data_IF_529354030793
#
_entry.id   IF_529354030793
#
_cell.length_a   1.000
_cell.length_b   1.000
_cell.length_c   1.000
_cell.angle_alpha   90.00
_cell.angle_beta   90.00
_cell.angle_gamma   90.00
#
_symmetry.space_group_name_H-M   'P 1'
#
loop_
_entity.id
_entity.type
_entity.pdbx_description
1 polymer ?
#
# COMPACT_ATOMS: atom_id res chain seq x y z
N UNK A 1 -16.96 -18.97 8.38
CA UNK A 1 -15.93 -19.08 7.83
C UNK A 1 -15.16 -18.31 8.52
N UNK A 2 -14.30 -18.68 9.79
CA UNK A 2 -13.50 -18.17 10.30
C UNK A 2 -12.27 -17.82 9.91
N UNK A 3 -11.86 -16.49 9.67
CA UNK A 3 -10.40 -15.83 9.01
C UNK A 3 -9.39 -15.99 10.32
N UNK A 4 -8.96 -16.89 10.06
CA UNK A 4 -7.75 -17.24 11.04
C UNK A 4 -6.99 -16.66 10.32
N UNK A 5 -6.67 -15.10 11.24
CA UNK A 5 -5.24 -14.37 11.42
C UNK A 5 -4.48 -14.94 12.18
N UNK A 6 -3.16 -15.27 10.97
CA UNK A 6 -2.08 -15.71 11.46
C UNK A 6 -1.37 -14.96 12.33
N UNK A 7 -0.01 -15.74 12.74
CA UNK A 7 0.69 -14.96 13.96
C UNK A 7 1.16 -13.59 13.30
N UNK A 8 1.71 -12.88 12.13
CA UNK A 8 2.25 -12.06 11.84
C UNK A 8 0.84 -10.97 11.56
N UNK A 9 -0.28 -11.40 11.28
CA UNK A 9 -1.61 -10.24 11.31
C UNK A 9 -1.61 -10.03 12.69
N UNK A 10 -1.50 -11.09 14.04
CA UNK A 10 -1.48 -11.06 15.18
C UNK A 10 -0.28 -9.90 15.82
N UNK A 11 0.60 -9.76 14.61
CA UNK A 11 1.47 -9.08 15.37
C UNK A 11 1.16 -7.43 14.56
N UNK A 12 0.23 -7.72 13.78
CA UNK A 12 -0.32 -5.61 13.38
C UNK A 12 -1.17 -5.88 14.69
N UNK A 13 -0.80 -5.62 15.87
CA UNK A 13 -1.78 -5.22 16.65
C UNK A 13 -2.08 -3.10 16.04
N UNK A 14 -3.27 -3.31 15.27
CA UNK A 14 -3.75 -1.87 14.70
C UNK A 14 -3.98 -1.24 16.46
N UNK A 15 -3.06 -0.11 16.28
CA UNK A 15 -3.07 0.68 17.15
C UNK A 15 -4.38 1.64 17.08
N UNK A 16 -5.72 1.11 18.06
CA UNK A 16 -6.67 1.51 18.39
C UNK A 16 -6.69 2.36 19.63
N UNK A 17 -6.92 3.63 18.94
CA UNK A 17 -7.37 5.06 20.31
C UNK A 17 -8.68 4.80 21.15
N UNK A 18 -7.53 4.36 22.30
CA UNK A 18 -8.86 4.63 23.40
C UNK A 18 -9.86 6.20 23.72
N UNK A 19 -10.47 6.18 23.86
CA UNK A 19 -11.43 7.19 23.65
C UNK A 19 -10.72 7.89 25.00
N UNK A 20 -10.03 8.78 25.64
CA UNK A 20 -9.86 9.21 26.74
C UNK A 20 -8.41 10.28 26.59
N UNK A 21 -8.31 11.25 26.37
CA UNK A 21 -7.69 12.58 26.59
C UNK A 21 -6.09 12.75 25.77
N UNK A 22 -5.70 11.69 24.71
CA UNK A 22 -4.95 11.70 24.46
C UNK A 22 -5.06 12.62 22.39
N UNK A 23 -4.04 13.46 22.36
CA UNK A 23 -4.29 14.21 21.61
C UNK A 23 -3.49 13.60 20.18
N UNK A 24 -3.87 12.95 19.34
CA UNK A 24 -3.14 12.50 18.43
C UNK A 24 -2.37 12.93 17.07
N UNK A 25 -0.67 13.32 17.27
CA UNK A 25 -0.29 14.12 15.81
C UNK A 25 -0.40 13.67 14.67
N UNK A 26 -1.25 14.48 13.97
CA UNK A 26 -1.78 13.88 12.13
C UNK A 26 -1.06 14.74 11.56
N UNK A 27 -0.36 13.75 10.13
CA UNK A 27 0.47 15.00 9.11
C UNK A 27 -0.86 14.19 8.36
N UNK A 28 -0.70 15.46 7.64
CA UNK A 28 -1.98 15.53 6.24
C UNK A 28 -1.11 15.64 5.01
N UNK A 29 -0.33 14.91 4.25
CA UNK A 29 0.90 15.76 3.57
C UNK A 29 0.48 14.49 2.27
N UNK A 30 -1.02 14.88 1.32
CA UNK A 30 -1.80 14.41 0.32
C UNK A 30 -0.78 15.50 -0.89
N UNK A 31 -0.35 15.45 -1.53
CA UNK A 31 0.21 16.53 -2.81
C UNK A 31 -1.03 16.15 -3.93
N UNK A 32 -2.31 15.36 -3.37
CA UNK A 32 -3.19 15.49 -4.09
C UNK A 32 -4.43 16.84 -4.23
N UNK A 33 -4.30 17.36 -5.20
CA UNK A 33 -5.15 19.33 -5.11
C UNK A 33 -6.92 18.73 -4.64
N UNK A 34 -7.33 17.37 -5.24
CA UNK A 34 -8.28 17.24 -4.70
C UNK A 34 -8.79 16.05 -3.74
N UNK A 35 -7.58 14.96 -3.15
CA UNK A 35 -7.35 14.62 -1.51
C UNK A 35 -7.41 14.99 -0.71
N UNK A 36 -6.08 15.89 -0.75
CA UNK A 36 -5.95 16.97 0.70
C UNK A 36 -7.32 17.48 1.34
N UNK A 37 -8.06 18.53 0.67
CA UNK A 37 -8.99 19.26 1.11
C UNK A 37 -10.00 18.27 1.97
N UNK A 38 -10.57 17.45 1.97
CA UNK A 38 -11.26 15.71 1.99
C UNK A 38 -11.00 15.60 3.36
N UNK A 39 -9.57 14.50 3.24
CA UNK A 39 -8.54 14.45 4.37
C UNK A 39 -8.61 15.56 5.60
N UNK A 40 -8.45 16.70 5.27
CA UNK A 40 -7.91 17.80 6.08
C UNK A 40 -9.50 17.98 6.74
N UNK A 41 -10.73 18.11 6.10
CA UNK A 41 -11.86 18.31 6.46
C UNK A 41 -12.01 17.27 7.30
N UNK A 42 -12.24 15.66 7.04
CA UNK A 42 -12.27 14.94 8.06
C UNK A 42 -11.58 14.76 9.66
N UNK A 43 -10.11 15.26 9.41
CA UNK A 43 -9.27 15.44 10.55
C UNK A 43 -10.18 16.52 11.48
N UNK A 44 -10.10 17.60 11.09
CA UNK A 44 -11.08 18.72 11.64
C UNK A 44 -12.06 18.73 12.39
N UNK A 45 -13.42 17.92 11.77
CA UNK A 45 -14.26 17.18 12.48
C UNK A 45 -14.29 16.66 13.34
N UNK A 46 -12.87 15.90 13.86
CA UNK A 46 -12.05 14.92 14.70
C UNK A 46 -11.31 15.92 15.74
N UNK A 47 -11.32 17.27 15.86
CA UNK A 47 -10.27 18.45 16.54
C UNK A 47 -10.02 17.51 17.84
N UNK A 48 -11.42 16.98 18.88
CA UNK A 48 -10.96 16.52 19.74
C UNK A 48 -10.08 15.44 19.93
N UNK A 49 -9.88 14.34 19.16
CA UNK A 49 -9.05 13.51 19.17
C UNK A 49 -7.69 13.66 18.04
N UNK A 50 -7.58 14.38 17.19
CA UNK A 50 -6.37 14.78 16.21
C UNK A 50 -6.10 16.42 16.61
N UNK A 51 -4.76 16.04 16.35
CA UNK A 51 -3.76 17.24 16.42
C UNK A 51 -3.27 17.47 14.49
N UNK A 52 -3.25 17.92 14.12
CA UNK A 52 -3.28 18.45 12.73
C UNK A 52 -1.86 19.16 12.45
N UNK A 53 -0.55 18.34 12.24
CA UNK A 53 0.79 19.08 12.76
C UNK A 53 0.97 19.18 10.93
N UNK A 54 0.46 20.63 10.60
CA UNK A 54 1.24 21.21 9.07
C UNK A 54 2.66 21.85 9.07
N UNK A 55 3.89 21.19 9.45
CA UNK A 55 4.74 21.72 9.32
C UNK A 55 5.55 20.90 8.17
N UNK A 56 6.41 21.68 7.36
CA UNK A 56 7.57 21.28 6.22
C UNK A 56 9.01 21.06 7.18
N UNK A 57 9.29 21.36 8.45
CA UNK A 57 10.34 21.20 8.91
C UNK A 57 10.95 20.65 10.30
N UNK A 58 9.81 19.73 10.94
CA UNK A 58 9.74 18.76 11.49
C UNK A 58 11.16 17.49 11.17
N UNK A 59 11.85 16.92 11.74
CA UNK A 59 13.40 16.18 11.32
C UNK A 59 12.47 14.79 11.77
N UNK A 60 11.80 14.53 12.22
CA UNK A 60 10.41 13.07 12.64
C UNK A 60 10.26 12.65 11.88
N UNK A 61 9.78 13.40 10.80
CA UNK A 61 8.75 13.02 10.00
C UNK A 61 8.75 12.85 8.14
N UNK A 62 8.42 11.91 8.25
CA UNK A 62 8.54 11.16 6.81
C UNK A 62 7.31 11.98 5.94
N UNK A 63 7.55 12.10 4.52
CA UNK A 63 6.32 12.82 3.38
C UNK A 63 5.77 11.20 3.00
N UNK A 64 4.37 11.77 3.07
CA UNK A 64 3.28 10.42 3.16
C UNK A 64 3.58 9.92 1.61
N UNK A 65 4.29 10.07 0.68
CA UNK A 65 4.20 9.44 -0.66
C UNK A 65 4.94 7.75 0.07
N UNK A 66 4.70 6.78 -0.87
CA UNK A 66 5.47 5.44 -0.40
C UNK A 66 6.36 5.72 -0.53
N UNK A 67 7.31 6.06 -1.02
CA UNK A 67 8.55 5.86 -1.04
C UNK A 67 9.07 7.06 -0.23
N UNK A 68 8.59 7.43 0.29
CA UNK A 68 9.26 8.50 1.43
C UNK A 68 8.78 8.29 3.05
N UNK A 69 8.00 7.16 2.94
CA UNK A 69 7.60 6.55 4.18
C UNK A 69 8.77 5.96 4.81
N UNK A 70 8.62 6.20 6.30
CA UNK A 70 10.01 6.08 7.05
C UNK A 70 9.32 4.45 8.23
N UNK A 71 9.31 3.45 6.56
CA UNK A 71 9.11 1.89 7.06
C UNK A 71 9.62 0.90 8.15
N UNK A 72 10.66 1.64 8.56
CA UNK A 72 11.76 1.24 9.87
C UNK A 72 10.84 1.84 11.40
N UNK A 73 10.67 2.88 11.26
CA UNK A 73 9.40 3.40 12.53
C UNK A 73 7.82 2.88 12.50
N UNK A 74 7.51 2.59 10.97
CA UNK A 74 6.44 2.18 10.74
C UNK A 74 6.12 0.96 11.64
N UNK A 75 7.31 -0.59 11.19
CA UNK A 75 7.31 -1.16 11.26
C UNK A 75 7.83 -1.74 12.49
N UNK A 76 7.98 -0.83 13.17
CA UNK A 76 8.61 -1.18 14.75
C UNK A 76 6.98 -0.34 15.52
N UNK A 77 6.11 -0.05 15.42
CA UNK A 77 5.06 0.14 15.72
C UNK A 77 4.86 1.47 16.09
N UNK A 78 5.59 2.53 16.20
CA UNK A 78 5.79 3.51 16.59
C UNK A 78 4.89 4.79 15.91
N UNK A 79 4.85 4.33 15.02
CA UNK A 79 4.05 5.72 13.79
C UNK A 79 2.89 4.68 12.76
N UNK A 80 1.86 5.36 12.71
CA UNK A 80 0.75 4.20 11.39
C UNK A 80 0.68 5.16 10.29
N UNK A 81 0.73 4.32 9.28
CA UNK A 81 0.66 5.41 7.34
C UNK A 81 -0.57 4.53 7.26
N UNK A 82 -0.98 5.38 6.12
CA UNK A 82 -2.20 4.86 5.03
C UNK A 82 -1.63 4.18 3.97
N UNK A 83 -0.46 3.40 4.09
CA UNK A 83 0.29 2.39 3.21
C UNK A 83 0.58 1.64 3.62
N UNK A 84 0.39 0.30 2.91
CA UNK A 84 1.61 -1.23 3.44
C UNK A 84 2.84 -1.77 3.04
N UNK A 85 3.50 -1.77 3.39
CA UNK A 85 5.13 -2.16 2.88
C UNK A 85 4.65 -3.20 1.90
N UNK A 86 3.76 -3.99 2.01
CA UNK A 86 3.66 -5.60 1.32
C UNK A 86 2.43 -5.14 0.24
N UNK A 87 2.78 -4.49 -0.51
CA UNK A 87 1.19 -4.21 -1.25
C UNK A 87 1.76 -4.85 -2.97
N UNK A 88 2.97 -5.01 -3.75
CA UNK A 88 3.06 -5.56 -5.02
C UNK A 88 2.48 -6.55 -5.21
N UNK A 89 1.83 -7.39 -4.27
CA UNK A 89 0.74 -8.14 -5.07
C UNK A 89 -0.69 -8.22 -5.26
N UNK A 90 -0.93 -6.51 -4.88
CA UNK A 90 -2.17 -6.14 -5.32
C UNK A 90 -2.02 -5.00 -6.31
N UNK A 91 -1.30 -4.40 -6.19
CA UNK A 91 -1.07 -3.34 -6.99
C UNK A 91 -0.63 -3.06 -8.07
N UNK A 92 0.35 -4.87 -8.60
CA UNK A 92 1.02 -4.64 -9.86
C UNK A 92 0.10 -5.74 -10.31
N UNK A 93 -0.33 -5.35 -11.82
CA UNK A 93 -1.16 -6.10 -12.63
C UNK A 93 -0.64 -7.52 -13.08
N UNK A 94 0.58 -7.98 -13.36
CA UNK A 94 0.96 -9.24 -13.28
C UNK A 94 0.84 -10.11 -12.31
N UNK A 95 1.33 -9.49 -11.07
CA UNK A 95 1.37 -10.00 -9.34
C UNK A 95 0.04 -10.17 -9.25
N UNK A 96 -1.17 -9.23 -9.57
CA UNK A 96 -2.66 -9.55 -9.03
C UNK A 96 -2.66 -10.39 -9.76
N UNK A 97 -2.44 -11.04 -11.03
CA UNK A 97 -3.09 -11.61 -12.19
C UNK A 97 -2.87 -13.08 -11.31
N UNK A 98 -1.56 -13.54 -11.20
CA UNK A 98 -0.88 -14.89 -10.98
C UNK A 98 -1.33 -14.92 -9.35
N UNK A 99 -1.57 -14.29 -8.24
CA UNK A 99 -1.92 -14.54 -6.77
C UNK A 99 -3.74 -14.87 -6.86
N UNK A 100 -4.38 -13.78 -7.59
CA UNK A 100 -5.70 -14.56 -7.74
C UNK A 100 -5.77 -15.72 -8.56
N UNK A 101 -5.36 -15.65 -9.51
CA UNK A 101 -5.38 -17.23 -10.06
C UNK A 101 -5.01 -18.22 -9.49
N UNK A 102 -3.89 -18.37 -8.56
CA UNK A 102 -3.95 -19.41 -7.67
C UNK A 102 -4.75 -19.51 -6.48
N UNK A 103 -5.33 -18.07 -5.67
CA UNK A 103 -6.66 -18.29 -5.22
C UNK A 103 -7.66 -19.15 -5.43
N UNK A 104 -8.20 -18.78 -7.16
CA UNK A 104 -9.63 -19.12 -7.38
C UNK A 104 -9.24 -20.37 -7.95
N UNK A 105 -7.95 -21.26 -8.31
CA UNK A 105 -7.13 -22.63 -8.50
C UNK A 105 -8.13 -23.23 -6.96
N UNK A 106 -7.39 -23.04 -5.95
CA UNK A 106 -8.10 -23.48 -4.56
C UNK A 106 -9.33 -23.43 -4.02
N UNK A 107 -9.84 -22.40 -4.69
CA UNK A 107 -11.28 -22.12 -4.20
C UNK A 107 -11.82 -21.53 -5.46
N UNK A 108 -12.44 -22.94 -6.17
CA UNK A 108 -13.26 -22.46 -7.30
C UNK A 108 -14.49 -21.56 -7.56
N UNK A 109 -15.45 -22.05 -6.58
CA UNK A 109 -16.47 -21.08 -6.41
C UNK A 109 -16.64 -20.12 -5.61
N UNK A 110 -15.31 -19.29 -5.49
CA UNK A 110 -15.38 -17.90 -5.25
C UNK A 110 -15.84 -16.87 -5.95
N UNK A 111 -16.30 -15.86 -5.85
CA UNK A 111 -16.89 -14.83 -6.81
C UNK A 111 -15.89 -14.62 -7.87
N UNK A 112 -14.64 -13.94 -7.53
CA UNK A 112 -13.47 -13.90 -7.85
C UNK A 112 -13.41 -14.48 -9.21
N UNK A 113 -13.89 -16.15 -9.76
CA UNK A 113 -13.37 -16.54 -10.62
C UNK A 113 -14.57 -16.17 -12.05
N UNK A 114 -15.45 -15.08 -10.90
CA UNK A 114 -16.44 -14.76 -12.35
C UNK A 114 -16.23 -13.27 -12.49
N UNK A 115 -15.76 -12.58 -11.47
CA UNK A 115 -15.23 -11.12 -11.43
C UNK A 115 -13.86 -10.41 -12.28
N UNK A 116 -12.61 -11.59 -12.00
CA UNK A 116 -11.94 -11.01 -13.17
C UNK A 116 -12.04 -11.45 -14.35
N UNK A 117 -11.41 -10.09 -15.17
CA UNK A 117 -11.71 -10.67 -17.07
C UNK A 117 -9.96 -10.98 -17.07
N UNK A 118 -10.14 -12.59 -18.12
CA UNK A 118 -8.51 -13.04 -18.19
C UNK A 118 -7.74 -12.22 -18.89
N UNK A 119 -6.98 -12.47 -18.35
CA UNK A 119 -5.90 -11.80 -18.28
C UNK A 119 -4.44 -12.54 -18.09
N UNK A 120 -3.81 -12.28 -19.51
CA UNK A 120 -2.59 -13.05 -20.00
C UNK A 120 -1.11 -11.97 -19.27
N UNK A 121 -0.36 -12.90 -18.67
CA UNK A 121 1.10 -11.63 -18.63
C UNK A 121 2.33 -12.21 -19.26
N UNK A 122 2.45 -11.43 -20.51
CA UNK A 122 3.64 -11.95 -21.41
C UNK A 122 4.66 -11.43 -21.20
N UNK A 123 6.07 -12.27 -20.84
CA UNK A 123 7.15 -11.53 -20.77
C UNK A 123 7.71 -11.41 -22.80
N UNK A 124 8.34 -10.28 -22.30
CA UNK A 124 9.17 -9.97 -23.71
C UNK A 124 10.40 -9.91 -23.93
N UNK A 125 11.32 -9.80 -22.31
CA UNK A 125 12.87 -9.12 -22.55
C UNK A 125 13.41 -10.31 -23.25
N UNK A 126 12.99 -11.90 -23.53
CA UNK A 126 14.10 -12.80 -24.23
C UNK A 126 13.57 -11.98 -25.88
N UNK A 127 12.88 -12.14 -26.13
CA UNK A 127 12.40 -11.25 -27.23
C UNK A 127 12.63 -9.89 -28.41
N UNK A 128 13.12 -9.37 -26.93
CA UNK A 128 13.90 -7.63 -26.76
C UNK A 128 14.95 -7.92 -27.18
N UNK A 129 15.81 -8.92 -26.39
CA UNK A 129 17.17 -9.09 -26.30
C UNK A 129 17.51 -9.93 -27.93
N UNK A 130 16.88 -10.66 -28.10
CA UNK A 130 17.00 -11.44 -29.21
C UNK A 130 16.85 -10.43 -30.70
N UNK A 131 15.73 -9.77 -30.31
CA UNK A 131 15.72 -8.34 -31.32
C UNK A 131 16.74 -7.40 -31.64
N UNK A 132 17.46 -7.42 -30.66
CA UNK A 132 18.87 -6.51 -29.95
C UNK A 132 20.16 -6.81 -30.61
N UNK A 133 19.83 -8.53 -30.68
CA UNK A 133 21.32 -9.21 -31.32
C UNK A 133 21.03 -9.34 -32.56
N UNK A 134 19.98 -9.31 -33.31
CA UNK A 134 19.66 -9.39 -34.87
C UNK A 134 19.77 -8.12 -35.35
N UNK A 135 19.71 -7.22 -35.07
CA UNK A 135 20.32 -5.90 -35.07
C UNK A 135 21.62 -5.09 -34.99
N UNK A 136 22.24 -6.36 -33.79
CA UNK A 136 23.62 -5.81 -33.76
C UNK A 136 23.93 -5.33 -33.25
N UNK A 137 22.94 -4.94 -32.20
CA UNK A 137 23.13 -4.02 -31.01
C UNK A 137 23.30 -4.55 -29.65
N UNK A 138 24.64 -4.17 -29.37
CA UNK A 138 25.07 -5.17 -28.05
C UNK A 138 24.83 -4.27 -26.92
N UNK A 139 24.50 -4.41 -25.60
CA UNK A 139 25.14 -3.72 -24.61
C UNK A 139 25.72 -4.54 -23.85
N UNK A 140 27.00 -4.83 -23.75
CA UNK A 140 28.13 -4.66 -22.87
C UNK A 140 28.75 -3.38 -22.54
#
# INVERSE_FOLDING_TARGET
>A
MDWYLDEQSLALQYYAATPGQRTFKVRVDALCDYVRPLVLKAFIQRSKTWDIITSDSDPRTPDLLYEDLDWKEILRGQVVANSYCVRKGLSRKAQLSIFLSKYIRKHPGCILSKALPQTLVVDLWDAFDQSLADLGVSFR
#
